data_IF_460230578952
#
_entry.id   IF_460230578952
#
_cell.length_a   1.000
_cell.length_b   1.000
_cell.length_c   1.000
_cell.angle_alpha   90.00
_cell.angle_beta   90.00
_cell.angle_gamma   90.00
#
_symmetry.space_group_name_H-M   'P 1'
#
loop_
_entity.id
_entity.type
_entity.pdbx_description
1 polymer ?
#
# COMPACT_ATOMS: atom_id res chain seq x y z
N UNK A 1 4.55 14.09 -18.52
CA UNK A 1 3.82 13.63 -18.95
C UNK A 1 3.04 14.70 -18.74
N UNK A 2 2.09 15.31 -20.00
CA UNK A 2 1.39 15.97 -20.38
C UNK A 2 -0.05 15.72 -19.84
N UNK A 3 -0.88 16.08 -19.34
CA UNK A 3 -2.22 15.86 -18.96
C UNK A 3 -3.47 16.28 -19.68
N UNK A 4 -3.92 15.84 -20.74
CA UNK A 4 -4.86 17.22 -21.52
C UNK A 4 -6.43 16.92 -21.55
N UNK A 5 -6.98 17.81 -21.04
CA UNK A 5 -8.61 17.72 -20.81
C UNK A 5 -9.28 17.57 -22.03
N UNK A 6 -9.91 16.72 -22.70
CA UNK A 6 -10.66 16.28 -23.92
C UNK A 6 -12.33 16.67 -23.26
N UNK A 7 -12.77 18.40 -24.13
CA UNK A 7 -14.14 18.60 -24.44
C UNK A 7 -15.00 18.38 -25.40
N UNK A 8 -13.76 18.61 -26.12
CA UNK A 8 -14.29 18.61 -27.73
C UNK A 8 -13.86 17.67 -28.96
N UNK A 9 -14.91 17.20 -29.85
CA UNK A 9 -14.26 16.39 -30.98
C UNK A 9 -12.96 17.14 -31.24
N UNK A 10 -13.00 18.59 -31.75
CA UNK A 10 -11.78 19.38 -32.03
C UNK A 10 -10.61 19.10 -30.52
N UNK A 11 -10.54 18.94 -30.09
CA UNK A 11 -9.76 18.62 -29.14
C UNK A 11 -8.80 17.63 -29.31
N UNK A 12 -9.63 16.15 -29.38
CA UNK A 12 -9.26 14.87 -30.10
C UNK A 12 -8.33 15.39 -31.37
N UNK A 13 -8.95 15.65 -32.36
CA UNK A 13 -8.22 15.90 -33.51
C UNK A 13 -6.87 16.86 -33.39
N UNK A 14 -7.13 17.74 -32.83
CA UNK A 14 -5.40 18.34 -32.38
C UNK A 14 -4.92 17.58 -31.82
N UNK A 15 -5.11 16.76 -31.05
CA UNK A 15 -4.17 15.79 -30.21
C UNK A 15 -3.55 14.88 -31.08
N UNK A 16 -4.28 14.21 -32.17
CA UNK A 16 -3.89 13.14 -32.59
C UNK A 16 -2.86 13.95 -33.81
N UNK A 17 -2.96 14.84 -34.52
CA UNK A 17 -2.06 15.43 -35.38
C UNK A 17 -1.16 16.12 -34.80
N UNK A 18 -0.99 16.25 -33.40
CA UNK A 18 0.35 16.89 -32.70
C UNK A 18 1.08 15.72 -32.50
N UNK A 19 0.48 14.88 -32.32
CA UNK A 19 1.24 13.30 -31.75
C UNK A 19 1.92 12.14 -32.90
N UNK A 20 1.16 13.12 -34.15
CA UNK A 20 1.58 12.17 -35.59
C UNK A 20 2.83 13.23 -35.95
N UNK A 21 2.27 14.74 -35.75
CA UNK A 21 3.60 15.28 -36.09
C UNK A 21 4.96 15.31 -35.40
N UNK A 22 4.62 15.19 -34.30
CA UNK A 22 5.72 14.92 -33.04
C UNK A 22 6.77 13.75 -33.16
N UNK A 23 6.34 12.15 -34.35
CA UNK A 23 6.74 11.33 -34.32
C UNK A 23 6.91 11.34 -36.05
N UNK A 24 7.10 12.77 -35.91
CA UNK A 24 7.79 12.73 -37.69
C UNK A 24 6.62 12.19 -39.06
N UNK A 25 5.37 11.41 -38.48
CA UNK A 25 4.75 10.23 -39.17
C UNK A 25 4.01 11.15 -40.08
N UNK A 26 3.66 10.77 -41.44
CA UNK A 26 2.91 11.50 -42.17
C UNK A 26 1.39 10.57 -41.96
N UNK A 27 0.54 11.23 -42.93
CA UNK A 27 -0.90 10.32 -42.61
C UNK A 27 -1.14 9.62 -42.96
N UNK A 28 -0.24 8.97 -44.30
CA UNK A 28 -0.39 8.28 -45.39
C UNK A 28 0.24 6.75 -44.26
N UNK A 29 1.17 7.17 -43.08
CA UNK A 29 1.94 5.99 -42.19
C UNK A 29 0.92 5.83 -41.43
N UNK A 30 0.26 6.68 -40.92
CA UNK A 30 -0.64 6.20 -39.74
C UNK A 30 -1.74 5.23 -40.23
N UNK A 31 -2.34 5.68 -41.67
CA UNK A 31 -3.28 4.98 -42.26
C UNK A 31 -2.95 3.68 -42.31
N UNK A 32 -1.89 3.63 -42.83
CA UNK A 32 -0.94 2.01 -43.24
C UNK A 32 -1.44 1.16 -42.09
N UNK A 33 -0.50 1.79 -41.01
CA UNK A 33 -0.13 1.11 -39.75
C UNK A 33 -1.20 0.65 -39.15
N UNK A 34 -2.87 1.55 -39.12
CA UNK A 34 -3.96 1.25 -38.35
C UNK A 34 -5.15 0.23 -39.48
N UNK A 35 -4.79 0.54 -40.71
CA UNK A 35 -5.34 -0.65 -41.68
C UNK A 35 -6.42 0.88 -42.62
N UNK A 36 -6.57 1.82 -42.23
CA UNK A 36 -7.50 3.12 -43.21
C UNK A 36 -7.31 4.07 -44.22
N UNK A 37 -8.34 4.25 -44.50
CA UNK A 37 -7.49 5.39 -45.78
C UNK A 37 -6.84 6.62 -44.95
N UNK A 38 -5.90 7.29 -45.63
CA UNK A 38 -5.52 8.59 -45.43
C UNK A 38 -6.73 9.06 -45.49
N UNK A 39 -7.60 9.54 -46.18
CA UNK A 39 -8.53 9.89 -46.09
C UNK A 39 -9.75 10.29 -44.63
N UNK A 40 -9.77 9.24 -44.41
CA UNK A 40 -10.29 8.55 -42.81
C UNK A 40 -9.67 9.52 -41.67
N UNK A 41 -8.03 9.43 -41.94
CA UNK A 41 -7.22 9.87 -40.89
C UNK A 41 -7.46 11.41 -41.40
N UNK A 42 -7.31 11.81 -42.38
CA UNK A 42 -7.26 13.29 -42.93
C UNK A 42 -8.40 14.19 -42.22
N UNK A 43 -9.79 13.58 -42.38
CA UNK A 43 -11.27 13.77 -41.40
C UNK A 43 -11.02 14.35 -40.38
N UNK A 44 -11.12 13.09 -39.97
CA UNK A 44 -10.78 12.74 -38.31
C UNK A 44 -9.75 14.24 -37.74
N UNK A 45 -8.26 14.37 -38.68
CA UNK A 45 -7.43 15.23 -37.85
C UNK A 45 -7.91 17.10 -38.10
N UNK A 46 -8.89 17.26 -38.94
CA UNK A 46 -10.12 17.96 -39.36
C UNK A 46 -11.20 18.30 -38.32
N UNK A 47 -11.40 17.26 -37.37
CA UNK A 47 -12.24 17.67 -36.43
C UNK A 47 -13.77 17.48 -37.32
N UNK A 48 -13.72 16.53 -38.67
CA UNK A 48 -14.87 16.25 -39.03
C UNK A 48 -15.32 14.86 -39.26
N UNK A 49 -16.32 14.53 -37.88
CA UNK A 49 -16.95 13.48 -37.52
C UNK A 49 -17.47 12.67 -38.87
N UNK A 50 -17.26 11.51 -38.35
CA UNK A 50 -17.75 10.38 -39.22
C UNK A 50 -16.49 8.91 -39.32
N UNK A 51 -15.33 8.96 -38.46
CA UNK A 51 -14.62 7.81 -38.29
C UNK A 51 -15.31 7.35 -36.81
N UNK A 52 -14.82 5.97 -37.66
CA UNK A 52 -15.92 5.11 -35.79
C UNK A 52 -15.23 5.36 -34.96
N UNK A 53 -15.30 4.84 -33.23
CA UNK A 53 -14.76 4.71 -32.33
C UNK A 53 -14.18 4.00 -32.30
N UNK A 54 -13.96 3.08 -32.86
CA UNK A 54 -12.98 1.78 -32.84
C UNK A 54 -11.89 2.27 -33.33
N UNK A 55 -12.71 2.85 -34.40
CA UNK A 55 -11.33 3.36 -35.12
C UNK A 55 -10.01 4.79 -34.77
N UNK A 56 -10.94 5.28 -34.03
CA UNK A 56 -10.41 6.33 -33.02
C UNK A 56 -9.31 5.67 -32.00
N UNK A 57 -9.41 4.68 -31.32
CA UNK A 57 -8.72 3.89 -30.40
C UNK A 57 -7.92 3.22 -30.85
N UNK A 58 -7.90 2.64 -32.06
CA UNK A 58 -6.79 2.44 -32.74
C UNK A 58 -5.96 3.34 -33.38
N UNK A 59 -6.35 4.41 -33.36
CA UNK A 59 -5.26 5.59 -33.86
C UNK A 59 -4.52 5.98 -32.97
N UNK A 60 -5.30 6.23 -31.88
CA UNK A 60 -4.37 6.72 -30.25
C UNK A 60 -3.85 5.65 -30.04
N UNK A 61 -3.88 4.05 -29.83
CA UNK A 61 -2.75 3.17 -29.65
C UNK A 61 -1.86 3.28 -30.36
N UNK A 62 -1.93 3.49 -31.45
CA UNK A 62 -0.93 3.41 -32.54
C UNK A 62 -0.40 4.31 -31.95
N UNK A 63 -0.51 5.94 -32.01
CA UNK A 63 0.23 6.80 -31.89
C UNK A 63 0.72 7.23 -29.92
N UNK A 64 0.91 5.63 -29.14
CA UNK A 64 0.71 5.48 -28.08
C UNK A 64 0.37 7.22 -27.15
N UNK A 65 -1.27 7.67 -27.19
CA UNK A 65 -1.69 8.35 -26.50
C UNK A 65 -2.24 7.58 -25.58
N UNK A 66 -2.21 8.22 -24.09
CA UNK A 66 -3.43 7.11 -23.11
C UNK A 66 -4.35 7.72 -23.23
N UNK A 67 -6.01 7.36 -23.02
CA UNK A 67 -6.97 7.80 -22.55
C UNK A 67 -7.20 7.21 -21.06
N UNK A 68 -7.20 8.34 -19.95
CA UNK A 68 -7.82 8.10 -18.84
C UNK A 68 -9.25 8.37 -18.22
N UNK A 69 -10.19 7.96 -17.47
CA UNK A 69 -11.10 8.25 -17.57
C UNK A 69 -11.76 8.15 -16.29
N UNK A 70 -12.02 9.69 -15.68
CA UNK A 70 -12.22 9.81 -14.56
C UNK A 70 -13.85 10.01 -14.14
N UNK A 71 -14.80 9.74 -13.35
CA UNK A 71 -16.13 10.05 -13.53
C UNK A 71 -16.02 9.87 -11.84
N UNK A 72 -16.80 11.63 -11.79
CA UNK A 72 -17.07 12.22 -10.60
C UNK A 72 -18.41 11.64 -10.37
N UNK A 73 -18.38 10.55 -9.11
CA UNK A 73 -19.43 10.46 -8.40
C UNK A 73 -20.31 11.30 -7.49
N UNK A 74 -20.73 12.24 -8.39
CA UNK A 74 -22.46 12.97 -7.74
C UNK A 74 -22.76 12.23 -7.00
N UNK A 75 -22.89 11.83 -5.62
CA UNK A 75 -23.94 11.47 -4.96
C UNK A 75 -24.59 12.29 -5.36
N UNK A 76 -25.80 12.22 -5.96
CA UNK A 76 -26.96 12.65 -5.43
C UNK A 76 -27.56 11.65 -4.54
N UNK A 77 -27.30 12.00 -3.22
CA UNK A 77 -28.09 11.59 -2.36
C UNK A 77 -29.17 12.35 -2.08
N UNK A 78 -30.59 11.69 -2.17
CA UNK A 78 -31.59 12.67 -2.35
C UNK A 78 -31.27 13.64 -1.04
N UNK A 79 -31.20 14.70 -1.13
CA UNK A 79 -31.13 16.16 -0.34
C UNK A 79 -33.01 15.78 0.79
N UNK A 80 -32.79 14.77 1.29
CA UNK A 80 -33.50 14.62 2.59
C UNK A 80 -33.16 15.80 3.34
N UNK A 81 -33.38 17.03 3.31
CA UNK A 81 -33.68 17.81 4.49
C UNK A 81 -33.91 17.30 5.23
N UNK A 82 -32.68 16.45 6.15
CA UNK A 82 -32.87 15.86 7.65
C UNK A 82 -33.51 17.60 8.44
N UNK A 83 -34.53 17.59 8.84
CA UNK A 83 -35.33 18.56 9.43
C UNK A 83 -35.24 17.78 10.99
N UNK A 84 -34.83 18.59 11.99
CA UNK A 84 -34.46 17.83 13.36
C UNK A 84 -35.49 17.31 13.58
N UNK A 85 -37.15 16.87 13.18
CA UNK A 85 -37.40 15.66 12.94
C UNK A 85 -37.82 14.59 12.75
N UNK A 86 -36.80 14.80 11.50
CA UNK A 86 -36.55 13.29 11.09
C UNK A 86 -35.30 12.16 11.60
N UNK A 87 -34.62 13.00 12.35
CA UNK A 87 -32.99 12.66 12.82
C UNK A 87 -33.87 11.86 14.17
N UNK A 88 -34.61 12.82 15.11
CA UNK A 88 -35.01 12.71 16.44
C UNK A 88 -36.12 11.01 16.13
N UNK A 89 -37.19 11.39 14.78
CA UNK A 89 -37.67 9.96 14.38
C UNK A 89 -37.00 8.69 14.61
N UNK A 90 -35.99 9.02 13.59
CA UNK A 90 -34.62 7.92 13.55
C UNK A 90 -34.15 7.30 14.83
N UNK A 91 -33.70 8.73 15.58
CA UNK A 91 -33.80 8.00 16.68
C UNK A 91 -34.36 7.32 17.71
N UNK A 92 -35.49 8.06 18.09
CA UNK A 92 -37.15 7.16 18.74
C UNK A 92 -37.44 5.93 18.34
N UNK A 93 -37.31 5.87 16.93
CA UNK A 93 -37.30 4.25 16.42
C UNK A 93 -36.68 3.05 16.29
N UNK A 94 -34.90 3.91 16.79
CA UNK A 94 -33.91 2.87 16.80
C UNK A 94 -34.02 2.54 18.64
N UNK A 95 -34.56 3.57 19.73
CA UNK A 95 -34.17 3.65 20.93
C UNK A 95 -35.19 2.36 21.32
N UNK A 96 -36.93 2.53 20.42
CA UNK A 96 -37.85 1.63 20.63
C UNK A 96 -37.32 0.05 20.48
N UNK A 97 -36.25 -0.19 19.27
CA UNK A 97 -36.22 -1.47 19.18
C UNK A 97 -35.24 -2.02 19.52
N UNK A 98 -33.94 -1.02 20.36
CA UNK A 98 -32.93 -1.87 20.96
C UNK A 98 -33.36 -1.87 22.71
N UNK A 99 -34.18 -1.01 22.93
CA UNK A 99 -34.38 -1.06 24.33
C UNK A 99 -35.01 -2.38 24.95
N UNK A 100 -35.85 -3.30 24.05
CA UNK A 100 -36.36 -4.55 24.81
C UNK A 100 -34.83 -5.47 24.65
N UNK A 101 -33.87 -5.18 23.89
CA UNK A 101 -32.83 -6.02 23.75
C UNK A 101 -31.84 -6.02 24.72
N UNK A 102 -31.93 -4.84 25.48
CA UNK A 102 -31.06 -4.72 26.75
C UNK A 102 -32.48 -5.36 27.87
N UNK A 103 -32.89 -4.89 27.87
CA UNK A 103 -33.95 -5.26 29.16
C UNK A 103 -34.15 -6.90 29.26
N UNK A 104 -34.14 -7.77 28.01
CA UNK A 104 -33.92 -9.07 27.64
C UNK A 104 -32.99 -9.93 28.61
N UNK A 105 -32.11 -9.02 29.29
CA UNK A 105 -31.26 -10.05 29.85
C UNK A 105 -30.37 -11.15 29.02
N UNK A 106 -30.24 -10.30 26.95
CA UNK A 106 -29.98 -11.08 26.50
C UNK A 106 -28.12 -11.17 26.54
N UNK A 107 -27.84 -9.84 27.06
CA UNK A 107 -26.13 -9.40 27.34
C UNK A 107 -25.77 -9.90 28.18
N UNK A 108 -26.54 -10.86 29.16
CA UNK A 108 -26.61 -11.49 30.36
C UNK A 108 -26.36 -13.46 29.86
N UNK A 109 -27.08 -13.11 29.39
CA UNK A 109 -27.06 -14.31 28.45
C UNK A 109 -26.02 -14.90 27.53
N UNK A 110 -25.42 -13.53 26.77
CA UNK A 110 -24.40 -13.94 25.87
C UNK A 110 -22.69 -14.20 26.17
N UNK A 111 -23.20 -12.92 27.82
CA UNK A 111 -22.02 -13.19 28.91
C UNK A 111 -21.44 -14.31 29.27
N UNK A 112 -22.82 -15.07 29.93
CA UNK A 112 -22.46 -16.27 30.38
C UNK A 112 -21.91 -17.34 29.15
N UNK A 113 -22.66 -17.38 27.89
CA UNK A 113 -22.43 -18.06 27.04
C UNK A 113 -21.02 -18.30 26.44
N UNK A 114 -20.75 -16.58 26.45
CA UNK A 114 -19.15 -16.61 26.38
C UNK A 114 -17.65 -17.26 27.43
N UNK A 115 -18.43 -16.97 28.65
CA UNK A 115 -17.29 -16.76 29.97
C UNK A 115 -17.48 -18.75 30.11
N UNK A 116 -18.63 -19.81 29.50
CA UNK A 116 -18.71 -21.24 29.40
C UNK A 116 -18.03 -21.18 28.46
N UNK A 117 -18.08 -21.08 27.51
CA UNK A 117 -17.10 -21.56 25.96
C UNK A 117 -15.65 -21.38 26.23
N UNK A 118 -14.80 -20.44 27.06
CA UNK A 118 -14.07 -20.50 27.18
C UNK A 118 -12.87 -21.71 27.49
N UNK A 119 -11.83 -22.14 26.92
CA UNK A 119 -11.09 -23.73 27.27
C UNK A 119 -10.61 -22.70 28.97
N UNK A 120 -10.64 -23.19 30.08
CA UNK A 120 -10.04 -23.78 31.12
C UNK A 120 -8.44 -23.87 30.41
N UNK A 121 -7.48 -22.87 30.68
CA UNK A 121 -6.52 -22.98 30.44
C UNK A 121 -5.77 -23.40 31.80
N UNK A 122 -5.25 -24.91 31.25
CA UNK A 122 -5.14 -25.21 32.61
C UNK A 122 -3.45 -24.81 33.12
N UNK A 123 -2.98 -23.39 33.23
CA UNK A 123 -1.44 -23.02 32.98
C UNK A 123 -0.87 -23.74 34.22
N UNK A 124 -1.14 -24.58 34.84
CA UNK A 124 -0.04 -25.24 35.96
C UNK A 124 0.18 -26.41 34.90
N UNK A 125 -0.83 -27.49 33.90
CA UNK A 125 -0.48 -28.83 33.48
C UNK A 125 0.59 -28.26 32.22
N UNK A 126 0.09 -26.92 31.82
CA UNK A 126 1.18 -26.33 30.56
C UNK A 126 2.62 -26.37 31.27
N UNK A 127 2.98 -25.47 32.57
CA UNK A 127 4.08 -25.19 32.97
C UNK A 127 4.53 -26.21 33.07
N UNK A 128 3.83 -27.73 33.76
CA UNK A 128 5.10 -28.64 33.93
C UNK A 128 5.35 -29.39 33.02
N UNK A 129 4.42 -29.15 31.68
CA UNK A 129 4.82 -29.90 30.50
C UNK A 129 6.08 -29.21 29.89
N UNK A 130 6.20 -28.13 29.73
CA UNK A 130 7.22 -26.69 29.76
C UNK A 130 8.58 -27.44 30.33
N UNK A 131 8.63 -27.52 31.63
CA UNK A 131 9.34 -27.62 32.51
C UNK A 131 9.83 -29.46 32.30
N UNK A 132 9.18 -30.17 31.77
CA UNK A 132 9.46 -31.74 31.51
C UNK A 132 10.24 -31.67 30.49
N UNK A 133 9.93 -30.61 29.51
CA UNK A 133 10.95 -30.98 28.38
C UNK A 133 12.13 -29.79 27.93
N UNK A 134 12.33 -29.24 29.00
CA UNK A 134 13.42 -28.35 29.23
C UNK A 134 14.54 -29.23 30.12
N UNK A 135 15.88 -29.02 29.47
CA UNK A 135 16.64 -29.66 30.01
C UNK A 135 17.56 -29.13 31.44
N UNK A 136 17.64 -30.32 32.28
CA UNK A 136 17.34 -29.64 33.38
C UNK A 136 18.62 -28.68 34.04
N UNK A 137 19.72 -28.69 33.11
CA UNK A 137 20.58 -27.61 33.12
C UNK A 137 20.33 -26.25 32.96
N UNK A 138 19.27 -26.25 31.75
CA UNK A 138 18.73 -25.04 31.37
C UNK A 138 17.67 -24.30 32.52
N UNK A 139 17.37 -25.80 33.20
CA UNK A 139 16.60 -24.73 34.08
C UNK A 139 16.67 -24.16 35.15
N UNK A 140 18.38 -24.70 35.51
CA UNK A 140 18.72 -24.42 36.70
C UNK A 140 19.54 -23.42 36.45
N UNK A 141 20.16 -22.80 35.54
CA UNK A 141 20.72 -21.85 34.61
C UNK A 141 19.58 -20.75 34.36
N UNK A 142 18.86 -20.63 34.05
CA UNK A 142 17.41 -19.91 34.52
C UNK A 142 16.92 -19.51 35.93
N UNK A 143 16.94 -20.26 36.69
CA UNK A 143 16.68 -20.15 38.05
C UNK A 143 18.01 -19.24 38.96
N UNK A 144 18.96 -19.50 38.39
CA UNK A 144 20.02 -19.05 38.64
C UNK A 144 20.01 -17.65 38.59
N UNK A 145 19.60 -17.21 37.47
CA UNK A 145 19.49 -15.92 36.72
C UNK A 145 18.53 -15.34 37.49
N UNK A 146 17.46 -15.86 37.73
CA UNK A 146 15.82 -15.14 38.29
C UNK A 146 16.37 -15.04 39.64
N UNK A 147 17.20 -15.58 40.57
CA UNK A 147 17.99 -15.03 41.91
C UNK A 147 18.65 -13.67 41.95
N UNK A 148 19.53 -13.94 40.74
CA UNK A 148 20.73 -12.95 40.57
C UNK A 148 20.03 -11.34 40.12
N UNK A 149 18.65 -11.82 39.40
CA UNK A 149 17.77 -10.16 39.23
C UNK A 149 16.61 -9.98 40.30
N UNK A 150 16.32 -11.10 40.79
CA UNK A 150 15.66 -10.56 42.72
C UNK A 150 16.68 -10.19 43.24
N UNK A 151 18.26 -10.38 43.07
CA UNK A 151 18.88 -9.46 44.65
C UNK A 151 19.56 -8.46 44.24
N UNK A 152 19.48 -7.95 42.30
CA UNK A 152 19.15 -6.40 42.10
C UNK A 152 18.53 -5.94 42.34
N UNK A 153 17.31 -6.15 42.30
CA UNK A 153 16.00 -5.74 42.21
C UNK A 153 15.81 -5.34 43.71
N UNK A 154 16.58 -5.77 44.80
CA UNK A 154 16.62 -5.76 46.00
C UNK A 154 17.45 -4.59 46.66
N UNK A 155 18.39 -3.95 45.92
CA UNK A 155 19.18 -3.27 46.04
C UNK A 155 18.47 -2.12 46.30
N UNK A 156 17.97 -1.05 47.10
CA UNK A 156 17.12 0.08 46.61
C UNK A 156 17.77 1.18 45.78
N UNK A 157 17.65 1.42 44.60
CA UNK A 157 17.91 2.56 43.88
C UNK A 157 18.21 1.81 42.47
N UNK A 158 18.28 0.62 41.99
CA UNK A 158 18.89 -0.21 41.15
C UNK A 158 18.11 0.49 39.82
N UNK A 159 18.23 1.62 39.03
CA UNK A 159 17.80 2.14 37.66
C UNK A 159 18.60 0.92 36.14
N UNK A 160 17.71 0.50 35.90
CA UNK A 160 18.01 -0.91 34.69
C UNK A 160 18.13 0.36 33.37
N UNK A 161 19.46 0.93 33.81
CA UNK A 161 20.74 1.64 32.19
C UNK A 161 20.46 0.61 31.26
N UNK A 162 20.32 0.37 30.16
CA UNK A 162 20.89 -0.10 29.10
C UNK A 162 21.95 -1.01 28.73
N UNK A 163 22.24 -2.07 27.98
CA UNK A 163 23.78 -2.49 28.16
C UNK A 163 24.74 -1.88 26.60
N UNK A 164 25.83 -2.37 27.04
CA UNK A 164 27.33 -1.65 26.47
C UNK A 164 27.02 -2.38 25.15
N UNK A 165 26.69 -1.49 23.73
CA UNK A 165 27.81 -1.58 22.23
C UNK A 165 28.79 -2.97 22.61
N UNK A 166 28.18 -3.80 21.35
CA UNK A 166 28.80 -4.80 20.42
C UNK A 166 30.39 -4.30 20.57
N UNK A 167 31.33 -4.74 21.40
CA UNK A 167 32.93 -5.05 21.26
C UNK A 167 33.33 -6.15 20.32
N UNK A 168 33.07 -5.34 18.58
CA UNK A 168 34.15 -5.87 17.66
C UNK A 168 35.47 -6.18 18.02
N UNK A 169 36.27 -7.19 18.23
CA UNK A 169 37.61 -7.27 18.44
C UNK A 169 38.34 -8.24 17.36
N UNK A 170 39.44 -7.54 16.49
CA UNK A 170 40.48 -7.89 15.69
C UNK A 170 39.83 -8.22 14.30
N UNK A 171 40.88 -8.33 13.15
CA UNK A 171 42.79 -8.00 13.62
C UNK A 171 42.58 -7.85 12.06
N UNK A 172 44.15 -7.40 11.49
CA UNK A 172 44.57 -5.83 11.61
C UNK A 172 45.21 -5.33 10.24
N UNK A 173 45.68 -4.19 10.50
CA UNK A 173 47.05 -4.05 9.70
C UNK A 173 47.22 -3.04 8.23
N UNK A 174 47.32 -2.12 8.84
CA UNK A 174 47.70 -0.71 7.86
C UNK A 174 49.49 -0.74 7.33
N UNK A 175 49.14 -0.37 6.19
CA UNK A 175 50.49 0.04 5.29
C UNK A 175 50.07 1.02 4.04
N UNK A 176 50.08 2.30 5.00
CA UNK A 176 49.97 3.68 3.65
C UNK A 176 50.99 3.70 3.00
N UNK A 177 52.06 4.20 1.90
CA UNK A 177 52.66 4.99 1.54
C UNK A 177 52.70 5.17 0.17
N UNK A 178 52.39 6.40 -0.30
CA UNK A 178 53.37 7.15 -1.48
C UNK A 178 52.86 7.22 -2.32
N UNK A 179 51.82 8.11 -3.17
CA UNK A 179 52.11 9.12 -4.71
C UNK A 179 53.89 8.56 -5.36
N UNK A 180 53.56 8.69 -6.48
CA UNK A 180 54.36 9.37 -7.65
C UNK A 180 55.26 8.90 -8.93
N UNK A 181 54.97 9.81 -9.79
CA UNK A 181 55.77 9.61 -10.95
C UNK A 181 55.46 8.50 -12.32
N UNK A 182 54.36 8.79 -13.30
CA UNK A 182 54.36 8.65 -14.74
C UNK A 182 55.74 7.89 -15.05
N UNK A 183 55.57 8.25 -16.62
CA UNK A 183 55.48 7.00 -17.53
C UNK A 183 56.82 6.85 -18.47
N UNK A 184 56.85 5.73 -18.85
CA UNK A 184 57.70 5.36 -20.50
C UNK A 184 59.03 4.38 -20.00
N UNK A 185 58.81 3.42 -20.32
CA UNK A 185 59.94 2.80 -21.61
C UNK A 185 60.03 0.95 -21.77
N UNK A 186 60.16 0.35 -23.04
CA UNK A 186 60.14 -0.46 -23.07
C UNK A 186 59.63 -1.77 -23.33
N UNK A 187 58.81 -1.72 -24.70
CA UNK A 187 59.45 -2.64 -26.07
C UNK A 187 59.22 -3.96 -25.61
N UNK A 188 58.92 -4.34 -26.98
CA UNK A 188 58.92 -5.48 -27.76
C UNK A 188 58.06 -6.03 -28.47
N UNK A 189 57.77 -5.74 -30.00
CA UNK A 189 58.12 -6.19 -31.12
C UNK A 189 57.36 -5.95 -32.59
#
# INVERSE_FOLDING_TARGET
MIDVKLQTPSDLARLVKNARAQRNLTQQDVADAVGITRQSLARLERGNGGTSFDTVLLIIDHLGIHLDATTDRRTTAPVAVATRGAAQAAADALTTRITPLIDSGMLEALNKQITGSLPQIDTSGILTQIEANLDPATLASARAAARGLTERLTIPGSVLNNPPRAVEAGSPTTAEAQTGADPHAAGIE
#
